data_IF_391792174208
#
_entry.id   IF_391792174208
#
_cell.length_a   1.000
_cell.length_b   1.000
_cell.length_c   1.000
_cell.angle_alpha   90.00
_cell.angle_beta   90.00
_cell.angle_gamma   90.00
#
_symmetry.space_group_name_H-M   'P 1'
#
loop_
_entity.id
_entity.type
_entity.pdbx_description
1 polymer ?
#
# COMPACT_ATOMS: atom_id res chain seq x y z
N UNK A 1 -18.55 -8.75 -31.33
CA UNK A 1 -17.08 -8.32 -32.01
C UNK A 1 -16.35 -8.48 -31.45
N UNK A 2 -15.00 -9.38 -31.55
CA UNK A 2 -14.13 -9.29 -30.59
C UNK A 2 -13.17 -7.87 -30.52
N UNK A 3 -12.94 -7.78 -29.50
CA UNK A 3 -12.20 -6.49 -29.21
C UNK A 3 -11.11 -6.00 -30.07
N UNK A 4 -10.16 -6.92 -31.07
CA UNK A 4 -9.03 -6.79 -31.64
C UNK A 4 -9.40 -6.09 -32.83
N UNK A 5 -11.24 -6.81 -33.45
CA UNK A 5 -11.66 -6.15 -34.75
C UNK A 5 -12.08 -4.59 -34.17
N UNK A 6 -12.51 -4.69 -33.52
CA UNK A 6 -12.99 -3.04 -33.04
C UNK A 6 -11.97 -2.57 -33.53
N UNK A 7 -10.88 -2.56 -32.52
CA UNK A 7 -9.80 -1.32 -32.25
C UNK A 7 -9.26 -1.09 -34.23
N UNK A 8 -9.04 -2.28 -34.70
CA UNK A 8 -8.49 -2.36 -36.46
C UNK A 8 -9.72 -0.93 -36.82
N UNK A 9 -10.73 -1.49 -36.75
CA UNK A 9 -11.67 -0.43 -37.43
C UNK A 9 -11.93 1.20 -36.61
N UNK A 10 -11.51 1.54 -35.02
CA UNK A 10 -12.25 2.80 -34.80
C UNK A 10 -10.66 3.18 -34.09
N UNK A 11 -9.04 2.55 -34.37
CA UNK A 11 -8.51 2.83 -33.70
C UNK A 11 -7.88 3.84 -33.66
N UNK A 12 -8.08 4.33 -34.90
CA UNK A 12 -7.49 5.70 -35.19
C UNK A 12 -8.32 7.08 -34.67
N UNK A 13 -9.29 6.51 -34.44
CA UNK A 13 -10.02 7.84 -33.61
C UNK A 13 -9.46 8.08 -32.02
N UNK A 14 -8.77 6.88 -31.63
CA UNK A 14 -8.23 7.05 -29.92
C UNK A 14 -7.34 8.04 -29.95
N UNK A 15 -7.72 9.27 -29.00
CA UNK A 15 -6.17 9.84 -28.85
C UNK A 15 -5.53 9.80 -27.55
N UNK A 16 -5.99 8.55 -26.75
CA UNK A 16 -5.67 8.24 -25.25
C UNK A 16 -6.24 7.24 -24.71
N UNK A 17 -4.77 5.86 -24.64
CA UNK A 17 -5.27 4.69 -23.74
C UNK A 17 -4.47 5.07 -22.53
N UNK A 18 -5.47 4.25 -21.52
CA UNK A 18 -5.05 4.04 -20.17
C UNK A 18 -4.97 2.61 -19.97
N UNK A 19 -3.87 2.22 -19.98
CA UNK A 19 -3.77 0.72 -19.30
C UNK A 19 -3.50 0.58 -17.86
N UNK A 20 -4.32 -0.55 -17.24
CA UNK A 20 -4.25 -0.27 -15.84
C UNK A 20 -3.57 -1.83 -15.46
N UNK A 21 -3.01 -1.94 -14.62
CA UNK A 21 -2.51 -3.61 -13.96
C UNK A 21 -1.39 -4.02 -15.11
N UNK A 22 -0.16 -4.78 -14.85
CA UNK A 22 0.90 -5.43 -15.62
C UNK A 22 0.00 -6.70 -16.46
N UNK A 23 -0.67 -7.70 -15.91
CA UNK A 23 -0.95 -8.86 -16.37
C UNK A 23 -2.35 -8.44 -17.08
N UNK A 24 -2.94 -7.40 -16.85
CA UNK A 24 -4.01 -6.61 -17.93
C UNK A 24 -3.46 -5.89 -19.37
N UNK A 25 -2.42 -5.30 -18.91
CA UNK A 25 -2.26 -4.85 -19.81
C UNK A 25 -0.95 -5.47 -20.78
N UNK A 26 -0.50 -6.16 -21.07
CA UNK A 26 0.51 -7.00 -21.45
C UNK A 26 -0.35 -7.22 -22.38
N UNK A 27 -1.50 -8.45 -22.09
CA UNK A 27 -2.71 -8.63 -23.10
C UNK A 27 -3.25 -7.74 -24.50
N UNK A 28 -2.77 -6.07 -23.91
CA UNK A 28 -3.15 -5.19 -25.14
C UNK A 28 -2.12 -4.27 -26.18
N UNK A 29 -1.41 -4.27 -24.76
CA UNK A 29 -0.42 -3.19 -25.41
C UNK A 29 -0.05 -3.23 -27.13
N UNK A 30 0.52 -4.52 -27.49
CA UNK A 30 0.88 -4.87 -28.75
C UNK A 30 -0.39 -4.10 -29.59
N UNK A 31 -2.20 -4.46 -29.58
CA UNK A 31 -2.48 -4.21 -30.56
C UNK A 31 -3.35 -2.67 -29.98
N UNK A 32 -3.18 -2.32 -28.95
CA UNK A 32 -2.94 -0.57 -29.22
C UNK A 32 -2.29 -0.02 -30.00
N UNK A 33 -0.41 -0.69 -29.76
CA UNK A 33 0.31 0.26 -30.67
C UNK A 33 0.49 -0.13 -31.92
N UNK A 34 0.22 -1.40 -32.82
CA UNK A 34 -0.55 -1.45 -34.08
C UNK A 34 -2.00 -1.00 -34.58
N UNK A 35 -2.71 -1.08 -34.29
CA UNK A 35 -3.90 -0.15 -34.55
C UNK A 35 -4.49 0.92 -34.46
N UNK A 36 -3.69 1.90 -33.10
CA UNK A 36 -4.02 3.29 -32.52
C UNK A 36 -2.38 4.42 -32.93
N UNK A 37 -2.71 5.14 -32.63
CA UNK A 37 -2.16 6.65 -32.73
C UNK A 37 -2.19 7.10 -31.50
N UNK A 38 -2.89 6.32 -30.70
CA UNK A 38 -3.16 6.98 -29.36
C UNK A 38 -1.81 7.26 -28.49
N UNK A 39 -1.49 8.52 -27.55
CA UNK A 39 -0.98 8.57 -26.19
C UNK A 39 -1.15 7.48 -25.40
N UNK A 40 -0.47 6.25 -25.54
CA UNK A 40 -0.58 5.39 -23.91
C UNK A 40 -0.33 5.26 -22.84
N UNK A 41 -0.61 5.52 -21.36
CA UNK A 41 -0.66 6.05 -20.23
C UNK A 41 -0.49 4.19 -19.47
N UNK A 42 0.38 4.48 -19.07
CA UNK A 42 0.45 2.76 -18.24
C UNK A 42 0.19 3.05 -16.92
N UNK A 43 -0.35 2.92 -15.80
CA UNK A 43 -0.67 2.92 -14.35
C UNK A 43 -0.47 1.63 -13.88
N UNK A 44 1.06 1.68 -13.23
CA UNK A 44 1.42 0.52 -12.37
C UNK A 44 1.27 0.55 -10.71
N UNK A 45 -0.06 -0.19 -10.18
CA UNK A 45 -0.26 -0.04 -8.74
C UNK A 45 1.46 -0.45 -7.98
N UNK A 46 1.89 -1.77 -8.29
CA UNK A 46 2.87 -2.17 -7.67
C UNK A 46 3.67 -2.42 -8.46
N UNK A 47 5.25 -3.13 -8.32
CA UNK A 47 6.18 -3.77 -8.84
C UNK A 47 6.19 -5.11 -8.47
N UNK A 48 5.53 -5.82 -9.26
CA UNK A 48 5.79 -7.39 -9.21
C UNK A 48 7.12 -7.87 -8.70
N UNK A 49 7.74 -7.82 -9.57
CA UNK A 49 9.13 -8.52 -9.52
C UNK A 49 9.79 -7.89 -8.63
N UNK A 50 9.69 -7.06 -7.65
CA UNK A 50 10.38 -6.44 -7.09
C UNK A 50 9.43 -7.35 -5.52
N UNK A 51 8.33 -7.26 -5.57
CA UNK A 51 7.48 -7.95 -4.21
C UNK A 51 8.39 -9.44 -4.28
N UNK A 52 7.73 -10.04 -5.36
CA UNK A 52 8.41 -11.25 -5.18
C UNK A 52 9.98 -12.13 -5.00
N UNK A 53 10.70 -10.65 -5.53
CA UNK A 53 12.26 -10.64 -5.30
C UNK A 53 12.18 -10.66 -3.51
N UNK A 54 11.15 -9.75 -3.20
CA UNK A 54 11.54 -9.96 -1.37
C UNK A 54 10.67 -10.80 -0.92
N UNK A 55 9.67 -11.25 -1.38
CA UNK A 55 8.79 -12.64 -1.06
C UNK A 55 9.70 -13.79 -1.06
N UNK A 56 10.82 -13.99 -1.67
CA UNK A 56 12.31 -14.41 -1.73
C UNK A 56 13.13 -15.15 -0.99
N UNK A 57 13.38 -13.33 -0.42
CA UNK A 57 14.19 -13.58 0.32
C UNK A 57 14.29 -13.64 1.38
N UNK A 58 13.00 -13.43 2.30
CA UNK A 58 12.71 -13.84 2.82
C UNK A 58 12.20 -15.18 3.48
N UNK A 59 11.57 -15.95 2.42
CA UNK A 59 11.29 -17.51 2.58
C UNK A 59 12.21 -18.46 1.84
N UNK A 60 13.28 -18.04 0.84
CA UNK A 60 14.26 -18.91 0.26
C UNK A 60 13.54 -19.55 -0.89
N UNK A 61 11.81 -19.34 -1.18
CA UNK A 61 11.12 -20.12 -2.36
C UNK A 61 12.09 -19.49 -3.93
N UNK A 62 12.57 -20.87 -4.08
CA UNK A 62 13.66 -20.40 -5.16
C UNK A 62 12.63 -20.24 -6.94
N UNK A 63 11.33 -20.03 -6.70
CA UNK A 63 10.55 -20.88 -7.68
C UNK A 63 9.85 -18.98 -7.65
N UNK A 64 9.87 -18.35 -6.47
CA UNK A 64 9.51 -16.86 -7.21
C UNK A 64 10.84 -16.10 -7.48
N UNK A 65 12.12 -16.56 -7.83
CA UNK A 65 13.39 -16.00 -7.99
C UNK A 65 12.99 -16.19 -9.56
N UNK A 66 12.66 -16.93 -10.00
CA UNK A 66 12.38 -17.49 -11.52
C UNK A 66 11.34 -16.40 -11.87
N UNK A 67 9.97 -16.31 -11.02
CA UNK A 67 8.43 -15.44 -11.48
C UNK A 67 8.90 -13.94 -11.28
N UNK A 68 9.95 -13.63 -10.26
CA UNK A 68 9.84 -12.86 -9.90
C UNK A 68 10.78 -12.21 -11.61
N UNK A 69 11.79 -12.47 -12.15
CA UNK A 69 12.37 -12.29 -13.29
C UNK A 69 12.26 -12.05 -14.69
N UNK A 70 10.88 -13.54 -14.73
CA UNK A 70 10.08 -13.21 -15.99
C UNK A 70 9.03 -12.02 -15.35
N UNK A 71 8.77 -11.43 -14.02
CA UNK A 71 8.00 -10.43 -14.19
C UNK A 71 8.76 -9.20 -14.32
N UNK A 72 10.13 -9.07 -14.21
CA UNK A 72 10.64 -7.93 -14.66
C UNK A 72 10.80 -7.34 -16.02
N UNK A 73 11.15 -8.71 -16.70
CA UNK A 73 10.82 -8.68 -18.18
C UNK A 73 9.77 -7.75 -18.91
N UNK A 74 8.82 -8.58 -18.19
CA UNK A 74 7.12 -8.46 -18.90
C UNK A 74 6.40 -6.94 -18.48
N UNK A 75 7.27 -6.01 -17.13
CA UNK A 75 6.64 -5.11 -17.06
C UNK A 75 7.53 -3.91 -17.43
N UNK A 76 9.14 -4.10 -17.46
CA UNK A 76 10.30 -3.48 -18.48
C UNK A 76 9.55 -3.40 -19.34
N UNK A 77 9.12 -4.23 -20.63
CA UNK A 77 8.61 -4.25 -21.90
C UNK A 77 6.96 -3.31 -21.79
N UNK A 78 6.22 -3.66 -21.21
CA UNK A 78 4.92 -2.55 -21.31
C UNK A 78 5.35 -1.22 -20.65
N UNK A 79 6.06 -1.46 -19.49
CA UNK A 79 7.13 0.32 -19.40
C UNK A 79 7.33 1.64 -20.27
N UNK A 80 8.14 0.84 -21.50
CA UNK A 80 9.11 1.11 -22.24
C UNK A 80 8.53 1.38 -23.72
N UNK A 81 6.98 0.14 -23.85
CA UNK A 81 5.69 0.48 -24.87
C UNK A 81 5.03 1.42 -24.61
N UNK A 82 5.13 2.39 -22.97
CA UNK A 82 4.27 3.02 -22.88
C UNK A 82 4.58 4.39 -23.11
N UNK A 83 3.97 5.57 -24.03
CA UNK A 83 4.45 7.32 -23.96
C UNK A 83 4.94 7.77 -22.03
N UNK A 84 4.18 7.12 -21.48
CA UNK A 84 4.34 7.54 -19.83
C UNK A 84 3.75 6.03 -18.92
N UNK A 85 4.72 5.97 -18.36
CA UNK A 85 4.34 5.21 -17.11
C UNK A 85 3.92 6.26 -15.70
N UNK A 86 3.02 5.42 -15.06
CA UNK A 86 3.10 6.34 -13.44
C UNK A 86 2.79 5.23 -12.63
N UNK A 87 3.19 5.24 -11.15
CA UNK A 87 3.47 4.50 -9.86
C UNK A 87 3.00 5.04 -8.85
N UNK A 88 2.66 4.37 -8.04
CA UNK A 88 2.18 4.82 -6.60
C UNK A 88 3.21 6.09 -5.85
N UNK A 89 4.44 5.32 -5.90
CA UNK A 89 5.49 6.22 -4.91
C UNK A 89 7.29 6.19 -6.26
N UNK A 90 7.56 7.57 -5.19
CA UNK A 90 8.77 7.53 -5.67
C UNK A 90 9.93 6.42 -5.94
N UNK A 91 9.47 5.28 -4.86
CA UNK A 91 10.42 4.26 -4.54
C UNK A 91 10.48 3.01 -5.98
N UNK A 92 9.20 2.80 -6.02
CA UNK A 92 9.04 2.31 -7.49
C UNK A 92 9.79 3.03 -9.02
N UNK A 93 9.56 4.37 -9.10
CA UNK A 93 9.99 5.16 -10.19
C UNK A 93 11.23 5.12 -9.87
N UNK A 94 12.44 4.97 -8.58
CA UNK A 94 14.03 5.01 -8.95
C UNK A 94 14.02 3.59 -9.06
N UNK A 95 13.38 2.39 -8.68
CA UNK A 95 13.78 1.16 -8.85
C UNK A 95 13.53 0.62 -10.45
N UNK A 96 12.81 1.77 -11.07
CA UNK A 96 12.73 1.46 -12.54
C UNK A 96 13.85 2.40 -13.50
N UNK A 97 14.59 3.30 -13.27
CA UNK A 97 15.46 4.26 -13.46
C UNK A 97 16.42 3.53 -13.05
N UNK A 98 16.75 2.63 -11.84
CA UNK A 98 18.16 2.10 -12.00
C UNK A 98 18.12 1.18 -13.03
N UNK A 99 17.15 0.20 -13.45
CA UNK A 99 17.41 -0.54 -14.27
C UNK A 99 16.70 -0.23 -16.06
N UNK A 100 16.06 1.06 -15.75
CA UNK A 100 16.17 1.31 -17.70
C UNK A 100 16.16 3.05 -17.15
N UNK A 101 17.15 3.77 -17.35
CA UNK A 101 17.14 5.11 -17.02
C UNK A 101 16.62 5.79 -18.20
N UNK A 102 16.29 5.34 -19.65
CA UNK A 102 15.56 5.81 -20.68
C UNK A 102 14.25 5.72 -20.41
N UNK A 103 13.47 5.25 -19.29
CA UNK A 103 12.24 5.18 -19.34
C UNK A 103 11.22 6.35 -18.53
N UNK A 104 10.18 6.70 -19.01
CA UNK A 104 9.18 7.85 -18.99
C UNK A 104 8.75 7.47 -17.82
N UNK A 105 8.81 7.51 -16.56
CA UNK A 105 8.39 7.15 -15.38
C UNK A 105 8.03 8.22 -14.19
N UNK A 106 6.70 8.46 -13.60
CA UNK A 106 6.78 9.11 -12.82
C UNK A 106 6.13 8.72 -11.04
N UNK A 107 6.69 8.93 -10.58
CA UNK A 107 5.64 9.05 -9.02
C UNK A 107 4.42 9.84 -9.49
N UNK A 108 2.80 9.52 -8.80
CA UNK A 108 1.68 10.08 -8.35
C UNK A 108 0.95 9.16 -7.49
N UNK A 109 0.52 10.27 -6.88
CA UNK A 109 -0.44 9.99 -5.48
C UNK A 109 -1.78 8.64 -5.74
N UNK A 110 -1.30 7.55 -5.09
CA UNK A 110 -2.12 6.45 -5.59
C UNK A 110 -4.07 6.75 -4.93
N UNK A 111 -3.88 7.72 -4.20
CA UNK A 111 -5.14 7.97 -3.48
C UNK A 111 -5.46 9.29 -3.17
N UNK A 112 -6.37 10.30 -3.43
CA UNK A 112 -6.69 11.09 -3.45
C UNK A 112 -7.77 11.77 -2.80
N UNK A 113 -7.83 12.40 -2.17
CA UNK A 113 -8.35 13.12 -1.01
C UNK A 113 -9.23 14.13 -0.91
N UNK A 114 -10.06 15.13 -1.60
CA UNK A 114 -10.95 16.16 -1.62
C UNK A 114 -11.31 16.89 -0.39
N UNK A 115 -11.53 16.47 1.14
CA UNK A 115 -11.54 16.55 2.22
C UNK A 115 -10.70 15.56 3.28
N UNK A 116 -10.26 16.31 4.02
CA UNK A 116 -9.57 15.80 5.19
C UNK A 116 -9.53 16.35 6.55
N UNK A 117 -11.11 16.31 7.03
CA UNK A 117 -10.77 16.49 8.38
C UNK A 117 -10.09 16.72 9.49
N UNK A 118 -9.46 17.08 10.15
CA UNK A 118 -8.95 16.85 11.41
C UNK A 118 -9.76 16.17 12.20
N UNK A 119 -9.31 15.02 13.08
CA UNK A 119 -10.44 14.69 13.98
C UNK A 119 -10.09 14.74 15.41
N UNK A 120 -11.29 15.25 15.90
CA UNK A 120 -11.12 15.22 17.25
C UNK A 120 -9.82 14.18 17.96
N UNK A 121 -8.80 15.03 18.72
CA UNK A 121 -7.32 13.78 19.27
C UNK A 121 -8.39 13.35 21.04
N UNK A 122 -8.93 12.73 20.98
CA UNK A 122 -9.17 11.89 22.06
C UNK A 122 -9.05 10.59 22.48
N UNK A 123 -7.48 10.67 22.47
CA UNK A 123 -6.57 9.19 22.93
C UNK A 123 -7.03 8.94 23.99
N UNK A 124 -7.60 9.67 25.33
CA UNK A 124 -7.92 9.27 26.54
C UNK A 124 -9.28 8.27 26.15
N UNK A 125 -10.10 8.27 25.19
CA UNK A 125 -11.00 7.76 24.89
C UNK A 125 -10.71 6.24 24.34
N UNK A 126 -9.87 6.40 23.20
CA UNK A 126 -9.21 5.20 22.08
C UNK A 126 -8.59 3.75 22.51
N UNK A 127 -8.59 3.16 21.99
CA UNK A 127 -8.49 1.95 23.01
C UNK A 127 -7.87 0.46 22.17
N UNK A 128 -7.07 -0.47 22.33
CA UNK A 128 -6.51 -1.09 21.50
C UNK A 128 -5.92 -1.00 19.85
N UNK A 129 -5.78 -1.75 19.21
CA UNK A 129 -5.29 -1.41 18.04
C UNK A 129 -5.84 -2.35 17.00
N UNK A 130 -5.98 -2.43 15.52
CA UNK A 130 -6.28 -2.37 14.67
C UNK A 130 -4.93 -3.34 13.13
N UNK A 131 -5.13 -3.80 12.68
CA UNK A 131 -5.02 -4.06 11.33
C UNK A 131 -5.97 -4.72 10.49
N UNK A 132 -6.18 -3.59 8.81
CA UNK A 132 -6.52 -4.75 7.35
C UNK A 132 -6.15 -4.55 6.69
N UNK A 133 -6.45 -5.98 6.24
CA UNK A 133 -6.02 -5.98 5.08
C UNK A 133 -6.38 -7.56 4.07
N UNK A 134 -7.09 -7.31 2.58
CA UNK A 134 -7.93 -8.21 2.51
C UNK A 134 -6.54 -10.06 2.29
N UNK A 135 -7.43 -10.95 2.64
CA UNK A 135 -6.42 -12.03 2.67
C UNK A 135 -6.03 -12.75 1.39
N UNK A 136 -6.71 -12.34 0.38
CA UNK A 136 -6.26 -12.52 -1.24
C UNK A 136 -4.68 -12.40 -1.43
N UNK A 137 -4.02 -11.08 -0.38
CA UNK A 137 -3.08 -10.48 -0.34
C UNK A 137 -2.06 -11.89 0.28
N UNK A 138 -1.39 -12.13 0.30
CA UNK A 138 -0.33 -12.74 0.99
C UNK A 138 0.47 -12.36 1.95
N UNK A 139 1.35 -11.31 1.75
CA UNK A 139 1.84 -10.13 2.60
C UNK A 139 0.95 -10.17 3.76
N UNK A 140 -0.31 -10.37 3.83
CA UNK A 140 -1.47 -9.46 5.09
C UNK A 140 -1.44 -11.08 5.75
N UNK A 141 -1.02 -12.54 5.48
CA UNK A 141 -1.41 -13.13 6.04
C UNK A 141 -0.39 -13.54 6.68
N UNK A 142 1.16 -13.31 5.86
CA UNK A 142 2.23 -13.43 6.59
C UNK A 142 2.59 -12.62 7.69
N UNK A 143 2.29 -11.32 8.02
CA UNK A 143 2.01 -10.26 8.73
C UNK A 143 1.40 -10.64 9.89
N UNK A 144 -0.11 -10.91 9.42
CA UNK A 144 -0.88 -11.43 10.96
C UNK A 144 -0.26 -12.79 11.64
N UNK A 145 0.37 -13.97 10.89
CA UNK A 145 0.89 -14.78 11.31
C UNK A 145 2.42 -14.16 12.45
N UNK A 146 2.87 -13.51 11.93
CA UNK A 146 4.41 -12.91 12.30
C UNK A 146 3.64 -12.01 14.04
N UNK A 147 3.00 -11.10 13.49
CA UNK A 147 2.30 -10.63 14.95
C UNK A 147 1.48 -11.76 16.04
N UNK A 148 0.88 -12.75 14.83
CA UNK A 148 0.23 -13.48 16.42
C UNK A 148 1.30 -14.34 16.90
N UNK A 149 2.34 -14.91 16.46
CA UNK A 149 3.42 -15.81 16.65
C UNK A 149 4.69 -15.22 17.54
N UNK A 150 5.14 -14.02 17.04
CA UNK A 150 6.37 -12.87 17.47
C UNK A 150 6.10 -12.12 17.87
N UNK A 151 5.46 -11.06 17.88
CA UNK A 151 4.69 -9.86 18.53
C UNK A 151 4.41 -9.98 19.72
N UNK A 152 2.53 -10.76 19.29
CA UNK A 152 1.34 -10.75 20.49
C UNK A 152 2.00 -11.36 22.15
N UNK A 153 2.82 -12.54 22.08
CA UNK A 153 3.26 -12.98 23.17
C UNK A 153 3.92 -12.12 24.38
N UNK A 154 4.54 -10.89 23.19
CA UNK A 154 5.64 -10.54 24.07
C UNK A 154 4.70 -8.82 24.76
N UNK A 155 3.62 -8.80 23.57
CA UNK A 155 2.90 -7.39 23.47
C UNK A 155 1.94 -7.64 25.00
N UNK A 156 1.65 -8.77 25.30
CA UNK A 156 0.22 -9.08 26.03
C UNK A 156 0.55 -9.13 27.85
N UNK A 157 2.31 -9.51 27.35
CA UNK A 157 3.07 -9.38 28.59
C UNK A 157 3.31 -8.18 29.12
N UNK A 158 3.32 -6.94 28.49
CA UNK A 158 3.31 -5.55 28.49
C UNK A 158 1.87 -4.88 29.12
N UNK A 159 1.47 -5.36 28.27
CA UNK A 159 -0.56 -4.50 28.22
C UNK A 159 -0.91 -5.78 28.06
N UNK A 160 -1.61 -6.19 28.97
CA UNK A 160 -2.66 -7.96 29.51
C UNK A 160 -4.05 -7.60 28.57
N UNK A 161 -4.32 -6.15 29.02
CA UNK A 161 -6.18 -6.29 28.51
C UNK A 161 -6.29 -5.71 26.95
N UNK A 162 -4.75 -5.46 26.20
CA UNK A 162 -4.27 -4.95 24.85
C UNK A 162 -5.48 -6.23 23.77
N UNK A 163 -6.24 -5.19 22.99
CA UNK A 163 -6.89 -6.16 22.17
C UNK A 163 -6.42 -5.72 20.75
N UNK A 164 -6.34 -6.74 19.63
CA UNK A 164 -6.05 -6.27 18.43
C UNK A 164 -7.20 -6.80 17.46
N UNK A 165 -7.23 -6.36 16.99
CA UNK A 165 -8.50 -6.20 15.43
C UNK A 165 -8.48 -6.93 14.48
N UNK A 166 -8.19 -7.82 13.65
CA UNK A 166 -7.65 -8.06 12.48
C UNK A 166 -8.93 -8.09 11.33
N UNK A 167 -8.55 -7.21 10.69
CA UNK A 167 -9.92 -6.90 9.74
C UNK A 167 -9.53 -6.62 8.37
N UNK A 168 -10.11 -7.91 7.50
CA UNK A 168 -10.41 -7.89 5.95
C UNK A 168 -10.87 -9.18 5.38
N UNK A 169 -11.48 -9.14 3.95
CA UNK A 169 -12.04 -10.14 4.04
C UNK A 169 -11.48 -11.81 3.25
N UNK A 170 -11.86 -12.61 3.57
CA UNK A 170 -11.87 -14.08 3.19
C UNK A 170 -10.41 -14.52 3.83
N UNK A 171 -10.54 -14.14 5.24
CA UNK A 171 -9.67 -14.77 6.02
C UNK A 171 -9.40 -16.22 6.20
N UNK A 172 -7.92 -17.48 5.82
CA UNK A 172 -7.73 -18.71 5.36
C UNK A 172 -7.67 -19.20 6.66
N UNK A 173 -8.20 -20.83 6.89
CA UNK A 173 -8.10 -21.19 7.95
C UNK A 173 -6.92 -21.05 8.99
N UNK A 174 -5.72 -21.16 8.35
CA UNK A 174 -4.37 -20.57 9.14
C UNK A 174 -4.84 -19.09 9.42
N UNK A 175 -5.26 -18.28 9.10
CA UNK A 175 -5.38 -16.90 9.86
C UNK A 175 -6.53 -17.56 11.07
N UNK A 176 -7.40 -17.38 10.92
CA UNK A 176 -8.59 -17.87 11.66
C UNK A 176 -8.30 -18.40 13.11
N UNK A 177 -7.65 -19.69 12.57
CA UNK A 177 -6.83 -20.44 13.68
C UNK A 177 -5.54 -20.09 14.99
N UNK A 178 -5.39 -18.33 14.60
CA UNK A 178 -4.48 -17.81 14.99
C UNK A 178 -5.63 -16.80 16.53
N UNK A 179 -6.68 -16.71 16.13
CA UNK A 179 -7.46 -16.25 17.16
C UNK A 179 -7.40 -16.92 18.35
N UNK A 180 -7.12 -15.30 19.38
CA UNK A 180 -7.24 -15.47 21.38
C UNK A 180 -8.42 -14.71 21.48
N UNK A 181 -8.29 -14.54 22.75
CA UNK A 181 -8.66 -13.37 23.85
C UNK A 181 -8.07 -11.68 23.72
N UNK A 182 -6.95 -11.96 23.06
CA UNK A 182 -6.14 -10.57 22.75
C UNK A 182 -6.08 -10.27 21.07
N UNK A 183 -6.64 -11.18 20.27
CA UNK A 183 -5.91 -10.89 18.62
C UNK A 183 -7.32 -11.40 18.04
N UNK A 184 -8.39 -10.93 17.68
CA UNK A 184 -9.71 -11.35 17.18
C UNK A 184 -10.16 -10.92 15.57
N UNK A 185 -10.03 -11.92 15.12
CA UNK A 185 -10.28 -11.92 13.30
C UNK A 185 -11.72 -11.74 13.41
N UNK A 186 -12.23 -10.53 13.19
CA UNK A 186 -13.34 -10.01 12.83
C UNK A 186 -13.77 -10.49 11.07
N UNK A 187 -12.61 -10.50 10.06
CA UNK A 187 -12.81 -11.09 8.76
C UNK A 187 -13.45 -9.43 7.82
N UNK A 188 -14.25 -9.67 6.75
CA UNK A 188 -14.52 -8.43 6.55
C UNK A 188 -15.52 -7.45 7.48
N UNK A 189 -15.77 -6.39 6.92
CA UNK A 189 -16.60 -5.05 7.87
C UNK A 189 -16.90 -4.45 6.46
N UNK A 190 -17.75 -3.78 7.02
CA UNK A 190 -18.38 -2.45 5.83
C UNK A 190 -17.48 -1.11 6.13
N UNK A 191 -17.53 -0.28 5.33
CA UNK A 191 -16.61 1.15 5.26
C UNK A 191 -17.02 1.75 6.82
N UNK A 192 -18.17 2.31 6.87
CA UNK A 192 -18.81 2.72 8.38
C UNK A 192 -18.37 2.25 9.43
N UNK A 193 -18.21 0.55 9.70
CA UNK A 193 -17.34 -0.18 10.42
C UNK A 193 -16.08 -0.41 10.51
N UNK A 194 -15.32 0.04 9.42
CA UNK A 194 -13.95 0.40 9.13
C UNK A 194 -13.56 1.99 10.10
N UNK A 195 -14.15 2.43 9.61
CA UNK A 195 -14.09 4.43 10.07
C UNK A 195 -14.51 4.31 11.33
N UNK A 196 -15.35 4.01 12.32
CA UNK A 196 -15.33 2.89 13.55
C UNK A 196 -14.55 2.84 14.24
N UNK A 197 -13.57 1.35 13.70
CA UNK A 197 -12.52 1.21 13.99
C UNK A 197 -10.92 2.31 14.14
N UNK A 198 -10.99 2.90 12.78
CA UNK A 198 -10.11 4.27 13.23
C UNK A 198 -10.40 4.93 13.91
N UNK A 199 -11.74 4.81 13.90
CA UNK A 199 -11.60 6.01 15.31
C UNK A 199 -11.41 5.76 16.63
N UNK A 200 -12.10 4.61 17.28
CA UNK A 200 -11.84 3.83 18.14
C UNK A 200 -10.59 3.24 18.72
N UNK A 201 -9.59 2.56 17.61
CA UNK A 201 -8.47 2.16 17.90
C UNK A 201 -7.69 3.32 18.37
N UNK A 202 -6.50 2.96 19.17
CA UNK A 202 -5.53 4.07 19.44
C UNK A 202 -4.32 3.78 18.34
N UNK A 203 -4.35 3.00 18.06
CA UNK A 203 -3.01 2.52 17.11
C UNK A 203 -3.46 1.92 15.65
N UNK A 204 -3.14 2.34 14.42
CA UNK A 204 -3.43 0.92 13.23
C UNK A 204 -1.59 0.35 13.45
N UNK A 205 -1.76 -0.94 13.22
CA UNK A 205 -0.88 -1.62 13.31
C UNK A 205 -0.38 -2.28 12.10
N UNK A 206 0.76 -1.91 11.45
CA UNK A 206 1.39 -2.84 9.49
C UNK A 206 2.40 -3.32 9.83
N UNK A 207 2.63 -5.13 10.16
CA UNK A 207 3.47 -5.51 10.47
C UNK A 207 4.13 -6.32 9.39
N UNK A 208 3.98 -5.64 8.43
CA UNK A 208 4.64 -6.17 6.78
C UNK A 208 5.81 -6.30 6.77
N UNK A 209 6.27 -7.76 6.38
CA UNK A 209 7.53 -8.16 6.50
C UNK A 209 7.96 -7.88 4.90
N UNK A 210 7.48 -8.62 3.72
CA UNK A 210 7.74 -7.82 2.83
C UNK A 210 6.31 -7.24 1.41
N UNK A 211 6.86 -6.51 0.07
CA UNK A 211 5.72 -6.46 -0.42
C UNK A 211 6.42 -5.01 -1.01
N UNK A 212 5.64 -4.73 -1.86
CA UNK A 212 6.25 -3.19 -2.54
C UNK A 212 5.27 -2.57 -2.82
N UNK A 213 5.59 -1.56 -2.96
CA UNK A 213 4.44 -0.41 -3.63
C UNK A 213 3.88 0.79 -2.26
N UNK A 214 3.37 1.83 -2.08
CA UNK A 214 2.54 2.56 -1.22
C UNK A 214 1.53 1.29 -0.56
N UNK A 215 1.55 1.43 0.35
CA UNK A 215 0.56 0.69 1.84
C UNK A 215 -0.85 1.67 2.29
N UNK A 216 -1.42 1.34 1.10
CA UNK A 216 -3.12 1.86 1.18
C UNK A 216 -3.67 1.74 2.69
N UNK A 217 -3.43 1.31 3.69
CA UNK A 217 -4.10 0.57 4.93
C UNK A 217 -3.02 1.85 5.86
N UNK A 218 -2.27 2.17 5.61
CA UNK A 218 -0.81 3.36 6.15
C UNK A 218 -1.61 4.40 5.80
N UNK A 219 -1.58 4.78 4.61
CA UNK A 219 -2.13 5.83 4.31
C UNK A 219 -3.72 6.03 4.66
N UNK A 220 -4.39 5.13 4.96
CA UNK A 220 -5.65 5.50 5.29
C UNK A 220 -6.42 5.56 6.62
N UNK A 221 -5.29 4.95 7.01
CA UNK A 221 -4.62 5.36 9.04
C UNK A 221 -4.35 6.55 9.07
N UNK A 222 -3.45 7.35 8.37
CA UNK A 222 -3.38 8.62 8.55
C UNK A 222 -4.26 9.48 8.09
N UNK A 223 -4.76 9.28 7.07
CA UNK A 223 -6.10 10.04 6.35
C UNK A 223 -6.91 10.07 7.70
N UNK A 224 -7.04 9.07 8.82
CA UNK A 224 -8.07 9.46 9.82
C UNK A 224 -7.77 9.81 11.08
N UNK A 225 -6.14 9.94 11.36
CA UNK A 225 -5.50 10.52 12.34
C UNK A 225 -5.43 9.60 13.18
N UNK A 226 -5.30 8.07 12.65
CA UNK A 226 -4.67 7.13 13.51
C UNK A 226 -3.39 6.98 13.70
N UNK A 227 -2.80 6.92 14.98
CA UNK A 227 -1.32 6.98 14.93
C UNK A 227 -0.90 5.52 13.93
N UNK A 228 0.13 5.36 13.48
CA UNK A 228 0.71 3.80 12.67
C UNK A 228 1.71 3.44 13.68
N UNK A 229 2.41 1.58 13.64
CA UNK A 229 3.20 1.44 14.03
C UNK A 229 3.04 0.21 12.71
N UNK A 230 4.92 0.00 12.43
CA UNK A 230 4.69 -0.75 11.06
C UNK A 230 6.15 -0.67 10.84
N UNK A 231 6.37 -1.63 9.86
CA UNK A 231 7.92 -1.85 9.66
C UNK A 231 8.68 -1.01 8.47
N UNK A 232 9.68 -1.06 8.20
CA UNK A 232 10.22 -0.38 6.78
C UNK A 232 9.57 -0.59 5.64
N UNK A 233 8.90 -1.92 5.67
CA UNK A 233 8.03 -2.18 4.16
C UNK A 233 6.74 -1.23 4.36
N UNK A 234 5.81 -1.69 5.27
CA UNK A 234 5.16 -0.51 5.27
C UNK A 234 4.88 0.66 5.59
N UNK A 235 6.19 1.59 5.84
CA UNK A 235 6.46 2.72 5.77
C UNK A 235 7.34 2.89 4.16
N UNK A 236 7.06 2.28 3.81
CA UNK A 236 7.69 2.46 2.02
C UNK A 236 7.06 3.62 0.94
N UNK A 237 7.30 4.52 0.74
CA UNK A 237 6.64 5.41 -0.59
C UNK A 237 6.54 6.91 0.25
N UNK A 238 6.89 6.99 2.02
CA UNK A 238 6.25 7.45 2.70
C UNK A 238 7.40 8.60 2.87
N UNK A 239 7.91 9.93 2.72
CA UNK A 239 8.97 10.43 2.18
C UNK A 239 8.70 11.22 4.16
N UNK A 240 10.15 11.06 4.39
CA UNK A 240 10.33 11.39 6.18
C UNK A 240 9.26 10.45 7.02
N UNK A 241 8.86 9.52 6.34
CA UNK A 241 8.01 8.32 7.31
C UNK A 241 8.65 8.84 9.23
N UNK A 242 9.72 8.40 9.14
CA UNK A 242 10.54 8.38 11.00
C UNK A 242 9.78 9.59 11.44
N UNK A 243 9.88 10.63 11.24
CA UNK A 243 8.58 12.21 11.94
C UNK A 243 6.92 11.98 11.82
N UNK A 244 7.01 10.58 11.07
CA UNK A 244 5.01 10.54 11.06
C UNK A 244 4.82 9.41 11.64
N UNK A 245 5.24 8.14 11.46
CA UNK A 245 5.34 6.79 11.86
C UNK A 245 6.39 5.92 12.76
N UNK A 246 6.21 5.32 13.70
CA UNK A 246 7.17 4.02 14.31
C UNK A 246 7.30 3.57 13.36
N UNK A 247 8.18 3.23 13.45
CA UNK A 247 8.74 2.14 12.35
C UNK A 247 9.99 1.26 13.03
N UNK A 248 9.66 -0.11 13.08
CA UNK A 248 10.45 -0.88 13.76
C UNK A 248 10.42 -2.92 12.67
N UNK A 249 11.67 -3.31 12.69
CA UNK A 249 11.55 -4.67 11.53
C UNK A 249 11.62 -5.70 12.63
N UNK A 250 12.00 -5.54 13.47
CA UNK A 250 12.40 -6.97 14.45
C UNK A 250 11.38 -6.86 15.62
N UNK A 251 10.84 -7.83 16.09
CA UNK A 251 9.86 -8.11 17.06
C UNK A 251 9.37 -7.79 18.43
N UNK A 252 11.39 -7.43 18.66
CA UNK A 252 11.41 -7.08 19.93
C UNK A 252 11.40 -5.61 19.90
N UNK A 253 12.21 -4.85 19.08
CA UNK A 253 11.98 -3.06 18.57
C UNK A 253 10.32 -3.03 18.49
N UNK A 254 9.54 -3.85 17.71
CA UNK A 254 8.31 -3.28 17.44
C UNK A 254 7.13 -3.43 18.41
N UNK A 255 7.90 -4.09 19.86
CA UNK A 255 6.94 -4.63 20.60
C UNK A 255 7.55 -3.19 21.80
N UNK A 256 8.71 -2.86 21.94
CA UNK A 256 8.88 -1.98 22.78
C UNK A 256 8.37 -0.65 22.40
N UNK A 257 8.74 -0.32 21.29
CA UNK A 257 8.00 0.90 20.37
C UNK A 257 6.46 1.07 20.62
N UNK A 258 5.94 -0.02 20.38
CA UNK A 258 4.33 0.06 20.20
C UNK A 258 3.88 -0.03 21.75
N UNK A 259 4.27 -0.69 22.46
CA UNK A 259 3.84 -0.42 23.73
C UNK A 259 4.39 1.11 24.34
N UNK A 260 5.70 1.31 24.39
CA UNK A 260 5.86 3.11 24.66
C UNK A 260 5.00 3.67 24.18
N UNK A 261 4.71 3.82 22.39
CA UNK A 261 3.78 4.62 22.23
C UNK A 261 2.10 4.32 22.52
N UNK A 262 1.94 3.15 22.72
CA UNK A 262 0.28 2.94 23.44
C UNK A 262 -0.02 3.97 24.62
N UNK A 263 1.28 3.97 25.41
CA UNK A 263 1.19 4.82 26.61
C UNK A 263 1.31 6.21 26.36
N UNK A 264 1.65 6.38 25.52
CA UNK A 264 1.94 8.11 25.37
C UNK A 264 0.91 9.14 24.56
N UNK A 265 0.25 9.45 25.29
CA UNK A 265 -0.93 10.28 24.68
C UNK A 265 -0.05 11.64 23.77
N UNK A 266 0.53 11.93 24.15
CA UNK A 266 1.37 13.22 23.82
C UNK A 266 1.87 12.95 22.08
N UNK A 267 2.47 12.03 22.59
CA UNK A 267 3.30 11.50 20.92
C UNK A 267 1.69 10.73 19.93
N UNK A 268 1.20 10.21 20.51
CA UNK A 268 -0.09 9.85 19.40
C UNK A 268 -0.25 11.29 18.77
N UNK A 269 -1.14 11.47 19.76
CA UNK A 269 -1.90 13.41 19.11
C UNK A 269 -0.62 13.80 18.23
N UNK A 270 1.17 13.90 18.49
CA UNK A 270 1.98 14.27 17.67
C UNK A 270 1.86 13.66 16.44
N UNK A 271 1.72 12.48 16.49
CA UNK A 271 1.66 11.42 14.99
C UNK A 271 0.39 11.83 14.02
N UNK A 272 -0.63 11.78 14.81
CA UNK A 272 -2.00 12.19 14.10
C UNK A 272 -1.87 13.33 13.20
N UNK A 273 -1.18 14.56 14.33
CA UNK A 273 -1.28 15.58 13.41
C UNK A 273 0.05 15.75 12.58
N UNK A 274 0.76 15.06 12.44
CA UNK A 274 1.99 15.00 11.24
C UNK A 274 1.25 14.09 10.40
N UNK A 275 0.54 12.91 10.40
CA UNK A 275 0.05 12.45 9.45
C UNK A 275 -1.28 12.82 8.92
N UNK A 276 -1.74 13.82 9.21
CA UNK A 276 -2.98 14.82 8.64
C UNK A 276 -2.26 15.68 7.90
N UNK A 277 -0.94 16.05 8.46
CA UNK A 277 -0.52 17.58 7.37
C UNK A 277 0.41 16.72 6.42
N UNK A 278 0.87 15.72 6.60
CA UNK A 278 1.43 15.03 5.23
C UNK A 278 0.50 14.43 4.10
N UNK A 279 -1.02 14.20 4.51
CA UNK A 279 -1.99 13.08 4.10
C UNK A 279 -2.73 14.61 2.77
N UNK A 280 -2.65 15.74 3.38
CA UNK A 280 -3.07 17.08 3.11
C UNK A 280 -2.16 17.55 1.92
N UNK A 281 -0.45 17.60 2.48
CA UNK A 281 0.11 17.83 1.83
C UNK A 281 0.64 17.40 0.22
N UNK A 282 0.42 15.65 0.08
CA UNK A 282 0.78 14.58 -0.74
C UNK A 282 -0.73 13.93 -1.49
N UNK A 283 -1.39 13.76 -1.25
CA UNK A 283 -2.54 13.09 -1.19
C UNK A 283 -4.01 14.01 -2.06
N UNK A 284 -3.50 15.24 -2.35
CA UNK A 284 -4.65 16.24 -2.97
C UNK A 284 -4.59 15.91 -4.30
N UNK A 285 -6.16 16.40 -5.11
CA UNK A 285 -6.44 16.11 -6.46
C UNK A 285 -5.30 17.51 -7.30
N UNK A 286 -4.81 18.70 -6.44
CA UNK A 286 -4.20 19.21 -6.80
C UNK A 286 -2.52 19.01 -6.79
N UNK A 287 -1.81 18.24 -6.63
CA UNK A 287 -0.45 17.51 -6.32
C UNK A 287 -0.78 16.35 -7.50
N UNK A 288 -1.93 15.92 -7.76
CA UNK A 288 -1.83 14.87 -8.90
C UNK A 288 -2.05 15.97 -9.71
N UNK A 289 -2.55 16.55 -10.41
CA UNK A 289 -2.76 17.90 -11.29
C UNK A 289 -1.39 18.44 -11.75
N UNK A 290 -0.35 18.58 -10.54
CA UNK A 290 0.75 19.03 -10.99
C UNK A 290 1.71 17.42 -11.78
N UNK A 291 1.55 17.09 -11.10
CA UNK A 291 2.37 15.57 -12.18
C UNK A 291 1.40 15.09 -13.46
N UNK A 292 0.22 15.21 -13.48
CA UNK A 292 -0.03 14.81 -15.13
C UNK A 292 -0.08 16.33 -15.57
N UNK A 293 -0.63 16.84 -15.11
CA UNK A 293 -0.87 18.64 -15.91
C UNK A 293 -0.05 18.86 -17.06
N UNK A 294 1.24 18.67 -17.49
CA UNK A 294 2.30 18.93 -18.44
C UNK A 294 2.01 17.53 -19.20
N UNK A 295 1.26 16.71 -19.47
CA UNK A 295 1.15 15.55 -20.21
C UNK A 295 -0.44 15.36 -20.87
N UNK A 296 -1.17 16.18 -20.49
CA UNK A 296 -2.52 16.32 -20.87
C UNK A 296 -2.78 17.80 -21.60
N UNK A 297 -1.88 18.59 -21.38
CA UNK A 297 -2.12 20.13 -21.38
C UNK A 297 -3.18 21.05 -20.24
N UNK A 298 -3.12 20.20 -19.35
CA UNK A 298 -4.13 20.91 -18.17
C UNK A 298 -3.66 21.37 -16.93
N UNK A 299 -4.11 23.21 -17.71
CA UNK A 299 -4.29 23.83 -16.87
C UNK A 299 -4.76 24.24 -15.35
#
# INVERSE_FOLDING_TARGET
KHWKDWLKENGKDIGYVFLNRPHISVKYIDAVREFTNARVIYYGHDLHFLREKREYELTGDAALLQSSADWEKKELELILAADMAYYPSYVEEQAIHEIAPQAKVKAIPAYLFSDVEECEYHFDKRKDLMFIGGFGHRPNVDAVKWLANEIMPALVKKLPDIRVYILGSNPPEEVEQLATENLLIKGFVTDEELQEYYQNCRISIVPLRYGAGIKGKVIEAMRFGTPVMTTSVGAEGIKGAESILDIADEAADFVEQLAALYQNEAELVRRSKASYQYIRDNFSFENAKKVIGPEFDLE
#
